data_IF_949704495342
#
_entry.id   IF_949704495342
#
_cell.length_a   1.000
_cell.length_b   1.000
_cell.length_c   1.000
_cell.angle_alpha   90.00
_cell.angle_beta   90.00
_cell.angle_gamma   90.00
#
_symmetry.space_group_name_H-M   'P 1'
#
loop_
_entity.id
_entity.type
_entity.pdbx_description
1 polymer ?
#
# COMPACT_ATOMS: atom_id res chain seq x y z
N UNK A 1 -28.49 -17.71 4.57
CA UNK A 1 -28.92 -19.02 5.07
C UNK A 1 -28.55 -19.93 4.79
N UNK A 2 -27.70 -20.73 4.03
CA UNK A 2 -27.72 -22.12 3.62
C UNK A 2 -25.90 -22.56 4.16
N UNK A 3 -25.30 -21.30 3.90
CA UNK A 3 -24.08 -21.53 4.47
C UNK A 3 -23.96 -21.60 6.16
N UNK A 4 -24.27 -21.08 6.79
CA UNK A 4 -24.27 -21.20 8.84
C UNK A 4 -24.97 -22.69 8.41
N UNK A 5 -25.89 -23.39 8.27
CA UNK A 5 -26.41 -24.56 8.10
C UNK A 5 -25.50 -25.82 8.07
N UNK A 6 -24.25 -25.69 7.37
CA UNK A 6 -23.11 -26.51 6.78
C UNK A 6 -22.01 -26.83 8.39
N UNK A 7 -21.89 -25.92 9.10
CA UNK A 7 -21.50 -25.75 10.23
C UNK A 7 -21.91 -26.31 11.57
N UNK A 8 -23.18 -26.66 11.24
CA UNK A 8 -23.68 -26.84 12.98
C UNK A 8 -23.84 -28.45 13.40
N UNK A 9 -23.17 -29.23 12.05
CA UNK A 9 -22.82 -31.04 12.33
C UNK A 9 -21.20 -31.34 12.84
N UNK A 10 -21.05 -30.84 14.15
CA UNK A 10 -20.28 -31.62 15.00
C UNK A 10 -18.96 -32.67 14.18
N UNK A 11 -18.39 -32.52 13.65
CA UNK A 11 -17.26 -32.58 12.68
C UNK A 11 -15.75 -31.91 12.63
N UNK A 12 -14.78 -32.43 12.65
CA UNK A 12 -13.19 -31.73 12.77
C UNK A 12 -13.21 -30.24 11.53
N UNK A 13 -13.68 -30.83 10.44
CA UNK A 13 -14.48 -29.88 9.82
C UNK A 13 -14.88 -28.58 9.30
N UNK A 14 -15.80 -28.52 10.89
CA UNK A 14 -16.32 -27.34 11.17
C UNK A 14 -15.18 -26.57 12.49
N UNK A 15 -14.33 -27.51 12.65
CA UNK A 15 -13.57 -26.44 13.99
C UNK A 15 -12.05 -26.29 13.24
N UNK A 16 -11.94 -26.97 11.79
CA UNK A 16 -11.07 -26.48 10.59
C UNK A 16 -11.40 -24.79 10.04
N UNK A 17 -12.75 -24.82 9.49
CA UNK A 17 -13.38 -24.09 9.24
C UNK A 17 -13.09 -23.03 9.67
N UNK A 18 -13.90 -23.00 10.79
CA UNK A 18 -13.78 -21.98 12.37
C UNK A 18 -12.25 -21.32 12.20
N UNK A 19 -11.06 -22.08 12.57
CA UNK A 19 -10.14 -21.71 12.86
C UNK A 19 -9.15 -20.70 11.44
N UNK A 20 -9.76 -21.31 10.58
CA UNK A 20 -9.27 -20.58 8.98
C UNK A 20 -10.14 -19.42 9.36
N UNK A 21 -11.42 -19.18 8.83
CA UNK A 21 -11.83 -18.41 9.60
C UNK A 21 -11.41 -16.89 10.12
N UNK A 22 -10.69 -17.71 11.08
CA UNK A 22 -10.44 -16.70 12.47
C UNK A 22 -8.98 -16.26 12.46
N UNK A 23 -8.41 -16.75 11.06
CA UNK A 23 -7.27 -16.63 10.86
C UNK A 23 -7.31 -15.47 9.82
N UNK A 24 -7.85 -16.03 8.87
CA UNK A 24 -8.21 -14.70 7.89
C UNK A 24 -8.70 -13.37 8.62
N UNK A 25 -9.68 -13.22 9.67
CA UNK A 25 -9.97 -12.38 9.79
C UNK A 25 -9.35 -11.53 10.74
N UNK A 26 -7.94 -12.27 11.18
CA UNK A 26 -6.80 -11.52 12.41
C UNK A 26 -6.28 -11.06 11.30
N UNK A 27 -5.59 -12.06 9.87
CA UNK A 27 -4.89 -11.03 9.08
C UNK A 27 -5.71 -9.65 8.68
N UNK A 28 -6.80 -9.57 8.10
CA UNK A 28 -7.70 -8.66 7.72
C UNK A 28 -7.16 -7.38 8.81
N UNK A 29 -7.13 -7.97 9.97
CA UNK A 29 -6.95 -6.83 11.16
C UNK A 29 -5.16 -6.67 11.51
N UNK A 30 -4.43 -7.20 11.38
CA UNK A 30 -2.91 -7.29 11.24
C UNK A 30 -2.89 -6.39 10.24
N UNK A 31 -3.66 -6.41 8.76
CA UNK A 31 -3.06 -5.63 7.67
C UNK A 31 -3.46 -4.07 8.19
N UNK A 32 -4.82 -3.60 8.88
CA UNK A 32 -5.70 -2.42 9.30
C UNK A 32 -4.67 -2.21 10.11
N UNK A 33 -4.04 -2.34 10.91
CA UNK A 33 -3.59 -2.10 12.11
C UNK A 33 -1.88 -1.89 11.86
N UNK A 34 -1.28 -2.77 11.39
CA UNK A 34 0.30 -2.73 11.15
C UNK A 34 0.82 -2.51 9.68
N UNK A 35 -0.24 -2.40 9.05
CA UNK A 35 -0.03 -1.58 7.17
C UNK A 35 -0.30 -0.72 7.25
N UNK A 36 -1.20 -0.12 7.45
CA UNK A 36 -1.63 1.49 7.25
C UNK A 36 -1.25 2.29 7.77
N UNK A 37 -1.18 2.21 9.10
CA UNK A 37 -0.51 3.05 9.54
C UNK A 37 0.69 3.57 9.25
N UNK A 38 1.79 2.50 9.70
CA UNK A 38 2.93 2.93 9.53
C UNK A 38 3.20 3.47 7.82
N UNK A 39 2.60 2.38 6.72
CA UNK A 39 2.66 3.06 5.55
C UNK A 39 2.18 4.44 5.41
N UNK A 40 0.96 4.65 5.55
CA UNK A 40 0.75 6.11 6.11
C UNK A 40 1.95 6.95 5.84
N UNK A 41 2.52 7.12 7.65
CA UNK A 41 3.26 7.88 8.23
C UNK A 41 4.79 8.13 7.45
N UNK A 42 4.94 6.55 6.65
CA UNK A 42 6.62 6.53 6.52
C UNK A 42 6.65 6.63 4.94
N UNK A 43 5.57 6.73 4.07
CA UNK A 43 5.61 6.61 2.70
C UNK A 43 4.27 7.72 2.24
N UNK A 44 3.09 7.57 2.23
CA UNK A 44 2.37 9.00 1.73
C UNK A 44 2.52 9.80 2.71
N UNK A 45 2.26 10.44 3.71
CA UNK A 45 3.17 11.29 4.32
C UNK A 45 4.26 12.00 4.09
N UNK A 46 5.51 11.15 3.81
CA UNK A 46 6.63 11.55 3.72
C UNK A 46 6.56 12.30 2.05
N UNK A 47 6.23 11.65 0.96
CA UNK A 47 5.80 11.99 0.06
C UNK A 47 5.00 13.01 -0.09
N UNK A 48 4.34 13.26 0.67
CA UNK A 48 3.12 14.61 0.53
C UNK A 48 3.89 15.65 1.11
N UNK A 49 4.84 15.71 1.98
CA UNK A 49 5.76 16.53 2.47
C UNK A 49 6.56 17.13 1.22
N UNK A 50 7.19 16.22 0.47
CA UNK A 50 8.05 16.38 -0.46
C UNK A 50 7.35 16.98 -1.53
N UNK A 51 6.48 16.94 -1.82
CA UNK A 51 5.10 17.16 -3.29
C UNK A 51 4.64 18.60 -2.62
N UNK A 52 4.21 18.96 -1.39
CA UNK A 52 4.06 20.25 -1.09
C UNK A 52 5.12 21.45 -1.07
N UNK A 53 6.18 20.99 -1.47
CA UNK A 53 7.41 22.30 -2.32
C UNK A 53 6.76 22.52 -3.75
N UNK A 54 6.34 21.92 -4.52
CA UNK A 54 6.24 22.30 -5.57
C UNK A 54 4.79 23.27 -6.17
N UNK A 55 4.19 23.24 -5.62
CA UNK A 55 3.30 24.58 -5.63
C UNK A 55 4.01 25.89 -5.80
N UNK A 56 4.70 25.91 -4.67
CA UNK A 56 5.56 27.52 -4.29
C UNK A 56 6.41 27.43 -5.04
N UNK A 57 6.96 26.63 -5.46
CA UNK A 57 8.18 26.74 -6.91
C UNK A 57 7.77 26.81 -7.82
N UNK A 58 6.68 26.02 -8.27
CA UNK A 58 6.10 26.53 -9.77
C UNK A 58 5.20 27.92 -9.95
N UNK A 59 5.03 28.87 -8.80
CA UNK A 59 4.15 29.92 -8.18
C UNK A 59 5.64 30.70 -8.69
N UNK A 60 6.50 31.07 -7.93
CA UNK A 60 7.93 31.22 -8.08
C UNK A 60 8.08 31.73 -9.54
N UNK A 61 7.89 30.17 -10.74
CA UNK A 61 8.50 30.15 -11.88
C UNK A 61 7.79 31.14 -13.13
N UNK A 62 6.30 31.03 -12.54
CA UNK A 62 5.21 32.00 -13.33
C UNK A 62 5.23 32.73 -13.29
N UNK A 63 5.87 33.45 -11.95
CA UNK A 63 6.11 34.93 -11.47
C UNK A 63 7.86 35.52 -12.37
N UNK A 64 8.25 34.72 -12.55
CA UNK A 64 9.64 35.05 -12.67
C UNK A 64 9.42 35.23 -14.53
N UNK A 65 8.55 34.26 -14.71
CA UNK A 65 8.30 34.25 -16.18
C UNK A 65 7.35 35.24 -16.81
N UNK A 66 6.53 35.69 -15.79
CA UNK A 66 5.96 37.25 -16.25
C UNK A 66 6.97 38.15 -16.32
N UNK A 67 7.64 38.16 -15.19
CA UNK A 67 8.62 39.51 -14.98
C UNK A 67 9.60 39.65 -16.19
N UNK A 68 9.99 38.26 -16.34
CA UNK A 68 11.05 38.45 -17.95
C UNK A 68 10.08 39.33 -19.00
N UNK A 69 8.93 38.78 -19.05
CA UNK A 69 8.02 39.56 -20.53
C UNK A 69 7.59 41.41 -20.22
N UNK A 70 7.69 41.54 -18.81
CA UNK A 70 7.53 43.36 -18.35
C UNK A 70 8.59 43.62 -18.47
N UNK A 71 9.95 42.90 -18.34
CA UNK A 71 11.18 43.37 -18.39
C UNK A 71 11.67 44.15 -20.09
N UNK A 72 11.47 42.80 -21.05
CA UNK A 72 11.15 42.75 -22.34
C UNK A 72 10.57 44.06 -23.18
N UNK A 73 9.20 44.14 -22.31
CA UNK A 73 8.25 44.66 -23.08
C UNK A 73 8.87 46.74 -22.50
N UNK A 74 9.31 46.18 -21.49
CA UNK A 74 9.81 48.06 -21.08
C UNK A 74 11.27 48.51 -21.66
N UNK A 75 12.23 47.12 -21.80
CA UNK A 75 13.70 48.02 -22.51
C UNK A 75 13.42 48.42 -24.01
N UNK A 76 12.13 48.57 -24.59
CA UNK A 76 11.89 49.01 -25.70
C UNK A 76 11.26 50.81 -25.51
N UNK A 77 10.89 50.74 -24.54
CA UNK A 77 9.93 52.19 -23.97
C UNK A 77 10.85 53.16 -22.90
N UNK A 78 11.41 52.80 -22.21
CA UNK A 78 12.16 53.60 -21.07
C UNK A 78 13.23 53.03 -20.69
N UNK A 79 14.23 53.66 -20.54
CA UNK A 79 15.29 53.40 -19.67
C UNK A 79 15.42 52.82 -17.96
N UNK A 80 14.64 53.80 -17.40
CA UNK A 80 14.70 53.86 -16.07
C UNK A 80 13.68 52.59 -15.75
N UNK A 81 12.34 52.39 -16.31
CA UNK A 81 11.15 51.83 -16.18
C UNK A 81 12.22 50.08 -16.54
N UNK A 82 12.72 49.77 -17.51
CA UNK A 82 13.24 48.29 -17.82
C UNK A 82 14.49 48.23 -16.40
N UNK A 83 15.04 49.23 -16.30
CA UNK A 83 16.17 49.10 -15.17
C UNK A 83 15.53 48.44 -13.54
N UNK A 84 14.29 49.07 -13.95
CA UNK A 84 13.46 48.71 -12.42
C UNK A 84 13.06 47.00 -12.65
N UNK A 85 12.23 47.26 -13.91
CA UNK A 85 11.62 45.75 -14.37
C UNK A 85 13.00 44.81 -14.03
N UNK A 86 14.37 45.11 -14.63
CA UNK A 86 15.14 44.15 -15.03
C UNK A 86 15.42 43.63 -13.40
N UNK A 87 15.81 44.28 -12.43
CA UNK A 87 16.26 44.19 -10.77
C UNK A 87 15.09 43.13 -10.32
N UNK A 88 14.41 43.32 -10.19
CA UNK A 88 12.88 42.62 -10.12
C UNK A 88 13.20 40.86 -10.50
N UNK A 89 13.24 40.98 -11.89
CA UNK A 89 13.38 39.69 -12.97
C UNK A 89 14.61 39.26 -12.24
N UNK A 90 15.72 39.71 -12.39
CA UNK A 90 16.93 39.06 -11.81
C UNK A 90 17.14 38.33 -10.60
N UNK A 91 16.30 39.15 -9.72
CA UNK A 91 16.29 38.83 -8.10
C UNK A 91 15.15 37.56 -7.57
N UNK A 92 14.02 37.25 -8.71
CA UNK A 92 13.76 35.90 -9.01
C UNK A 92 14.39 34.88 -9.65
N UNK A 93 14.80 35.38 -10.24
CA UNK A 93 15.68 34.28 -11.57
C UNK A 93 16.98 33.98 -10.92
N UNK A 94 17.54 34.85 -9.80
CA UNK A 94 18.43 33.74 -9.06
C UNK A 94 18.28 33.33 -7.88
N UNK A 95 17.17 33.74 -7.16
CA UNK A 95 16.64 32.28 -5.98
C UNK A 95 16.22 31.64 -6.56
N UNK A 96 15.43 31.31 -8.04
CA UNK A 96 15.05 29.90 -8.63
C UNK A 96 16.32 29.15 -9.07
N UNK A 97 17.32 30.12 -10.00
CA UNK A 97 18.58 29.27 -10.11
C UNK A 97 19.19 28.78 -8.25
N UNK A 98 19.43 29.26 -7.23
CA UNK A 98 19.61 28.37 -6.27
C UNK A 98 18.60 27.70 -5.63
N UNK A 99 17.32 27.87 -5.77
CA UNK A 99 16.60 27.08 -4.96
C UNK A 99 15.85 25.65 -5.85
N UNK A 100 15.91 25.39 -7.06
CA UNK A 100 15.56 24.34 -8.26
C UNK A 100 16.72 23.16 -8.17
N UNK A 101 17.73 23.54 -7.98
CA UNK A 101 18.90 22.39 -7.62
C UNK A 101 19.30 21.76 -6.32
N UNK A 102 18.71 22.50 -4.63
CA UNK A 102 18.34 22.05 -3.71
C UNK A 102 17.38 21.46 -3.34
N UNK A 103 15.95 21.81 -4.42
CA UNK A 103 14.87 21.15 -4.43
C UNK A 103 15.27 19.52 -4.98
N UNK A 104 15.53 19.18 -6.16
CA UNK A 104 16.05 18.23 -6.72
C UNK A 104 17.40 17.53 -5.67
N UNK A 105 17.95 17.96 -5.18
CA UNK A 105 19.01 17.53 -4.21
C UNK A 105 18.24 16.81 -2.66
N UNK A 106 16.87 17.37 -2.97
CA UNK A 106 15.77 16.88 -1.19
C UNK A 106 15.31 15.14 -2.24
N UNK A 107 15.12 15.31 -3.10
CA UNK A 107 15.10 13.33 -3.48
C UNK A 107 15.38 12.89 -2.86
N UNK A 108 16.75 12.57 -2.66
CA UNK A 108 17.58 11.17 -2.28
C UNK A 108 17.09 11.42 -0.99
N UNK A 109 16.86 12.26 -0.02
CA UNK A 109 16.93 11.81 1.80
C UNK A 109 15.15 12.06 2.02
N UNK A 110 14.55 12.43 1.32
CA UNK A 110 12.58 11.80 1.15
C UNK A 110 12.83 10.61 0.25
N UNK A 111 13.40 10.27 -0.86
CA UNK A 111 13.18 8.89 -1.35
C UNK A 111 13.64 7.16 -0.79
N UNK A 112 15.00 7.73 -0.35
CA UNK A 112 15.70 6.71 0.53
C UNK A 112 14.72 6.11 1.08
N UNK A 113 14.75 6.96 2.10
CA UNK A 113 14.15 6.40 3.64
C UNK A 113 12.59 5.80 3.05
N UNK A 114 11.72 6.41 2.32
CA UNK A 114 10.33 6.27 1.83
C UNK A 114 10.41 4.44 1.21
N UNK A 115 11.47 4.36 0.22
CA UNK A 115 11.65 3.19 -0.32
C UNK A 115 11.98 2.22 0.82
N UNK A 116 12.55 2.41 1.51
CA UNK A 116 13.43 1.36 2.66
C UNK A 116 12.13 1.24 3.31
N UNK A 117 11.62 1.85 4.14
CA UNK A 117 10.22 1.85 4.44
C UNK A 117 8.84 0.80 3.89
N UNK A 118 8.82 1.45 2.93
CA UNK A 118 7.96 0.54 1.46
C UNK A 118 8.27 -1.04 1.77
N UNK A 119 9.31 -1.16 1.61
CA UNK A 119 9.99 -2.48 1.59
C UNK A 119 9.77 -3.34 2.68
N UNK A 120 10.18 -2.28 3.86
CA UNK A 120 10.60 -3.42 5.16
C UNK A 120 9.03 -3.64 5.79
N UNK A 121 8.03 -2.56 5.50
CA UNK A 121 6.28 -2.69 5.63
C UNK A 121 5.51 -3.89 5.29
N UNK A 122 5.90 -4.47 3.95
CA UNK A 122 5.93 -5.08 3.00
C UNK A 122 6.65 -6.57 3.30
N UNK A 123 7.97 -6.64 3.86
CA UNK A 123 8.37 -7.94 4.27
C UNK A 123 7.77 -8.30 5.21
N UNK A 124 7.72 -7.29 6.12
CA UNK A 124 7.12 -7.76 7.88
C UNK A 124 5.75 -8.06 7.45
N UNK A 125 4.49 -7.78 6.80
CA UNK A 125 3.84 -8.23 6.17
C UNK A 125 3.33 -9.56 5.44
N UNK A 126 4.18 -9.54 4.84
CA UNK A 126 4.32 -10.96 4.33
C UNK A 126 4.78 -12.34 4.71
N UNK A 127 5.88 -11.63 6.05
CA UNK A 127 6.44 -12.96 6.94
C UNK A 127 5.50 -12.88 7.92
N UNK A 128 4.61 -12.00 8.07
CA UNK A 128 3.37 -12.58 9.28
C UNK A 128 2.50 -13.08 8.97
N UNK A 129 2.13 -13.07 7.88
CA UNK A 129 1.42 -13.27 7.11
C UNK A 129 1.38 -15.25 7.02
N UNK A 130 2.34 -15.46 6.01
CA UNK A 130 2.90 -16.41 5.91
C UNK A 130 2.86 -17.36 7.28
N UNK A 131 4.03 -17.18 8.37
CA UNK A 131 3.41 -17.66 9.65
C UNK A 131 1.98 -18.29 9.74
N UNK A 132 1.44 -16.80 9.79
CA UNK A 132 -0.26 -16.85 10.36
C UNK A 132 -0.86 -18.48 9.40
N UNK A 133 -0.55 -18.37 8.45
CA UNK A 133 -1.33 -19.09 7.45
C UNK A 133 -0.89 -20.63 7.34
N UNK A 134 0.65 -20.67 7.73
CA UNK A 134 1.37 -22.07 7.82
C UNK A 134 1.27 -22.94 9.19
N UNK A 135 0.84 -21.92 9.87
CA UNK A 135 0.49 -22.31 11.39
C UNK A 135 -1.07 -23.24 11.51
N UNK A 136 -1.93 -22.33 10.31
CA UNK A 136 -2.74 -23.42 9.86
C UNK A 136 -3.17 -24.98 8.68
N UNK A 137 -1.96 -24.88 8.42
CA UNK A 137 -1.41 -26.33 7.79
C UNK A 137 -1.53 -27.24 8.37
N UNK A 138 -0.66 -27.27 9.70
CA UNK A 138 -0.85 -27.97 10.76
C UNK A 138 -2.32 -28.28 11.31
N UNK A 139 -3.19 -27.65 11.28
CA UNK A 139 -4.44 -27.76 11.48
C UNK A 139 -5.13 -28.90 10.59
N UNK A 140 -4.89 -28.69 9.66
CA UNK A 140 -5.52 -28.97 8.42
C UNK A 140 -5.00 -30.73 8.22
N UNK A 141 -4.01 -31.43 8.46
CA UNK A 141 -2.94 -32.17 8.27
C UNK A 141 -3.88 -33.54 8.86
N UNK A 142 -4.98 -33.48 9.24
CA UNK A 142 -5.64 -35.16 9.41
C UNK A 142 -6.20 -35.67 8.38
N UNK A 143 -5.70 -35.50 6.78
CA UNK A 143 -6.57 -35.78 6.12
C UNK A 143 -6.87 -37.37 5.76
N UNK A 144 -5.74 -38.13 6.54
CA UNK A 144 -6.17 -39.50 6.65
C UNK A 144 -7.29 -40.03 7.38
N UNK A 145 -7.92 -39.31 8.77
CA UNK A 145 -9.12 -39.65 8.89
C UNK A 145 -10.61 -38.94 7.79
N UNK A 146 -10.25 -38.48 7.43
CA UNK A 146 -11.05 -37.87 6.50
C UNK A 146 -11.66 -38.94 5.34
N UNK A 147 -10.48 -39.45 4.85
CA UNK A 147 -10.35 -40.42 4.06
C UNK A 147 -10.88 -41.85 4.35
N UNK A 148 -10.27 -42.28 6.00
CA UNK A 148 -10.62 -43.59 6.37
C UNK A 148 -12.34 -43.50 6.91
N UNK A 149 -13.03 -42.28 6.80
CA UNK A 149 -14.26 -41.97 7.21
C UNK A 149 -15.22 -42.07 6.22
N UNK A 150 -14.25 -41.70 4.54
CA UNK A 150 -15.31 -41.72 3.78
C UNK A 150 -15.55 -42.98 3.10
N UNK A 151 -14.20 -43.77 3.43
CA UNK A 151 -13.92 -45.37 2.72
C UNK A 151 -14.68 -46.19 3.53
N UNK A 152 -15.51 -45.53 5.16
CA UNK A 152 -15.97 -46.85 5.70
C UNK A 152 -17.39 -46.44 5.67
N UNK A 153 -17.87 -44.87 5.19
CA UNK A 153 -18.97 -44.49 4.51
C UNK A 153 -19.76 -45.53 2.93
N UNK A 154 -18.80 -45.21 2.23
CA UNK A 154 -18.39 -45.92 0.71
C UNK A 154 -18.87 -47.66 1.47
N UNK A 155 -18.05 -48.26 2.17
CA UNK A 155 -18.15 -49.62 2.72
C UNK A 155 -20.06 -49.94 3.54
N UNK A 156 -20.28 -48.94 4.04
CA UNK A 156 -21.66 -48.86 4.46
C UNK A 156 -22.89 -48.98 3.01
N UNK A 157 -22.17 -48.13 2.24
CA UNK A 157 -23.24 -47.58 1.03
C UNK A 157 -23.23 -49.35 0.39
N UNK A 158 -22.23 -49.84 0.08
CA UNK A 158 -22.01 -51.26 -0.57
C UNK A 158 -22.71 -52.54 0.05
N UNK A 159 -22.62 -52.22 1.84
CA UNK A 159 -23.34 -53.26 2.34
C UNK A 159 -24.90 -53.36 2.16
N UNK A 160 -25.46 -51.86 2.16
CA UNK A 160 -26.88 -51.67 2.10
C UNK A 160 -26.82 -51.72 0.42
N UNK A 161 -26.63 -51.70 -0.65
CA UNK A 161 -26.81 -52.37 -1.71
C UNK A 161 -26.96 -53.58 -2.01
N UNK A 162 -26.71 -54.55 -1.36
CA UNK A 162 -26.25 -56.03 -1.29
C UNK A 162 -27.28 -56.74 -0.60
N UNK A 163 -28.22 -55.75 0.39
CA UNK A 163 -29.40 -56.21 0.82
C UNK A 163 -30.46 -56.42 -0.25
N UNK A 164 -30.49 -55.47 -1.21
CA UNK A 164 -31.40 -55.21 -2.61
C UNK A 164 -31.44 -55.90 -3.42
N UNK A 165 -31.12 -57.64 -3.85
CA UNK A 165 -31.74 -58.25 -4.77
C UNK A 165 -31.27 -59.77 -4.31
N UNK A 166 -32.44 -59.76 -3.73
CA UNK A 166 -33.36 -61.12 -3.68
C UNK A 166 -34.53 -61.30 -3.61
#
# INVERSE_FOLDING_TARGET
ETIEHFYEDSTDNSLAGKNYKESIDRLERDCRDYLDEPYRQTVTDHIGRFCAYFPDINDAIKKRDKKLLDYDSQRAKAEQAANEAREIYESLNTQLVNELPRLIDLRVPYFNPTFEALVKIQLRFCQESYEGLNNLQEQFSDNDQVDNKVEAVLQKMRDLAICGMG
#
